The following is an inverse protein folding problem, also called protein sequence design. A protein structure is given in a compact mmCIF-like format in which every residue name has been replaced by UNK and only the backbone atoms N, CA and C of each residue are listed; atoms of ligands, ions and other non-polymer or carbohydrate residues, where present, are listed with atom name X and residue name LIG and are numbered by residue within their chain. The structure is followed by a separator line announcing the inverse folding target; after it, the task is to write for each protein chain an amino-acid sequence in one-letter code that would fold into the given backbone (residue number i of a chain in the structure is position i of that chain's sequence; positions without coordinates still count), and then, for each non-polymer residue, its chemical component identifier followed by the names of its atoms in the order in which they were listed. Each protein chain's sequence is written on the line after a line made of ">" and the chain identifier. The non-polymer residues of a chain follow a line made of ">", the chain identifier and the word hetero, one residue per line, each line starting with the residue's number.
data_IF_191603197434
#
_entry.id   IF_191603197434
#
_cell.length_a   1.000
_cell.length_b   1.000
_cell.length_c   1.000
_cell.angle_alpha   90.00
_cell.angle_beta   90.00
_cell.angle_gamma   90.00
#
_symmetry.space_group_name_H-M   'P 1'
#
loop_
_entity.id
_entity.type
_entity.pdbx_description
1 polymer ?
#
# COMPACT_ATOMS: atom_id res chain seq x y z
N UNK A 1 13.47 9.37 -73.39
CA UNK A 1 13.67 7.18 -73.30
C UNK A 1 14.06 6.88 -72.29
N UNK A 2 12.58 6.59 -71.55
CA UNK A 2 12.60 5.30 -71.58
C UNK A 2 12.91 4.37 -70.65
N UNK A 3 12.64 3.77 -69.39
CA UNK A 3 10.90 3.23 -69.02
C UNK A 3 10.67 2.60 -67.75
N UNK A 4 9.65 2.97 -67.12
CA UNK A 4 8.74 2.18 -66.17
C UNK A 4 7.67 1.33 -67.02
N UNK A 5 7.53 0.58 -66.73
CA UNK A 5 6.36 0.25 -66.27
C UNK A 5 5.57 -0.51 -64.98
N UNK A 6 5.03 -0.19 -63.95
CA UNK A 6 3.08 -0.32 -64.13
C UNK A 6 2.54 -1.17 -64.15
N UNK A 7 1.93 -1.37 -63.33
CA UNK A 7 1.02 -2.82 -63.04
C UNK A 7 -0.23 -2.04 -62.34
N UNK A 8 -1.73 -1.62 -62.83
CA UNK A 8 -2.40 -1.20 -62.29
C UNK A 8 -3.91 -2.06 -62.93
N UNK A 9 -5.40 -1.60 -62.16
CA UNK A 9 -6.43 -2.27 -62.80
C UNK A 9 -7.14 -3.67 -62.61
N UNK A 10 -7.89 -3.67 -62.09
CA UNK A 10 -9.42 -3.32 -62.37
C UNK A 10 -10.55 -3.41 -61.18
N UNK A 11 -11.61 -2.85 -60.85
CA UNK A 11 -12.45 -2.82 -60.42
C UNK A 11 -13.47 -3.72 -60.25
N UNK A 12 -14.44 -4.10 -59.43
CA UNK A 12 -15.80 -4.85 -59.29
C UNK A 12 -16.52 -4.28 -58.44
N UNK A 13 -17.60 -3.10 -58.71
CA UNK A 13 -18.82 -2.58 -58.15
C UNK A 13 -20.00 -3.77 -58.10
N UNK A 14 -21.12 -3.98 -57.10
CA UNK A 14 -22.45 -3.56 -57.25
C UNK A 14 -22.89 -3.01 -55.68
N UNK A 15 -23.70 -2.38 -55.56
CA UNK A 15 -24.82 -1.96 -54.79
C UNK A 15 -25.86 -2.82 -54.84
N UNK A 16 -26.80 -3.17 -54.23
CA UNK A 16 -28.12 -2.55 -53.93
C UNK A 16 -28.80 -2.82 -52.66
N UNK A 17 -29.24 -2.25 -51.84
CA UNK A 17 -30.34 -2.38 -50.68
C UNK A 17 -31.68 -1.89 -51.26
N UNK A 18 -32.49 -1.91 -50.64
CA UNK A 18 -33.17 -2.59 -49.84
C UNK A 18 -34.71 -3.00 -49.87
N UNK A 19 -35.25 -3.83 -48.74
CA UNK A 19 -36.80 -3.79 -48.49
C UNK A 19 -37.48 -4.67 -47.81
N UNK A 20 -37.54 -4.39 -46.53
CA UNK A 20 -39.12 -4.57 -45.64
C UNK A 20 -39.50 -6.05 -45.74
N UNK A 21 -39.94 -6.13 -43.81
CA UNK A 21 -40.66 -6.97 -43.42
C UNK A 21 -40.79 -8.25 -43.11
N UNK A 22 -41.14 -9.72 -42.24
CA UNK A 22 -42.20 -9.03 -40.86
C UNK A 22 -42.36 -10.26 -40.06
N UNK A 23 -42.76 -10.00 -39.02
CA UNK A 23 -42.91 -10.41 -37.82
C UNK A 23 -42.76 -12.28 -37.80
N UNK A 24 -42.24 -12.82 -36.44
CA UNK A 24 -42.28 -13.96 -36.22
C UNK A 24 -41.67 -14.69 -35.01
N UNK A 25 -42.37 -14.79 -33.76
CA UNK A 25 -42.32 -15.15 -32.07
C UNK A 25 -41.28 -15.61 -31.67
N UNK A 26 -40.90 -15.58 -30.59
CA UNK A 26 -40.03 -16.07 -29.68
C UNK A 26 -40.50 -17.50 -29.76
N UNK A 27 -39.53 -18.38 -29.12
CA UNK A 27 -39.83 -18.87 -28.11
C UNK A 27 -39.28 -18.93 -26.89
N UNK A 28 -39.39 -18.52 -25.52
CA UNK A 28 -38.74 -18.69 -24.10
C UNK A 28 -38.01 -19.70 -23.68
N UNK A 29 -36.77 -19.94 -23.56
CA UNK A 29 -35.98 -20.85 -22.91
C UNK A 29 -36.12 -20.96 -21.55
N UNK A 30 -36.99 -21.75 -20.84
CA UNK A 30 -37.13 -21.42 -19.17
C UNK A 30 -35.85 -22.34 -18.47
N UNK A 31 -35.10 -21.66 -17.97
CA UNK A 31 -34.21 -21.88 -17.09
C UNK A 31 -34.93 -22.76 -16.20
N UNK A 32 -34.49 -23.95 -15.57
CA UNK A 32 -35.36 -24.69 -14.45
C UNK A 32 -34.29 -24.60 -13.41
N UNK A 33 -34.23 -24.26 -12.01
CA UNK A 33 -32.98 -24.64 -10.86
C UNK A 33 -33.57 -25.82 -10.51
N UNK A 34 -31.99 -26.42 -10.60
CA UNK A 34 -32.41 -27.55 -9.88
C UNK A 34 -31.77 -27.27 -8.40
N UNK A 35 -32.54 -28.00 -7.11
CA UNK A 35 -31.89 -28.13 -5.89
C UNK A 35 -30.97 -29.25 -5.65
N UNK A 36 -30.16 -28.62 -5.05
CA UNK A 36 -28.80 -29.62 -4.38
C UNK A 36 -29.51 -30.35 -3.39
N UNK A 37 -29.89 -31.34 -2.60
CA UNK A 37 -30.02 -31.70 -1.28
C UNK A 37 -29.21 -31.31 0.11
N UNK A 38 -29.39 -31.47 0.99
CA UNK A 38 -29.63 -30.76 2.25
C UNK A 38 -28.66 -32.26 2.68
N UNK A 39 -27.08 -31.96 3.82
CA UNK A 39 -27.11 -33.46 4.30
C UNK A 39 -26.08 -32.58 5.30
N UNK A 40 -26.41 -33.34 6.74
CA UNK A 40 -26.16 -32.01 7.87
C UNK A 40 -25.76 -33.87 8.67
N UNK A 41 -24.41 -33.73 9.43
CA UNK A 41 -24.33 -34.30 10.33
C UNK A 41 -22.66 -34.84 10.12
N UNK A 42 -21.53 -34.60 10.06
CA UNK A 42 -20.58 -35.50 11.19
C UNK A 42 -19.96 -34.01 12.07
N UNK A 43 -19.68 -34.46 13.70
CA UNK A 43 -19.30 -33.94 14.33
C UNK A 43 -17.71 -34.88 14.58
N UNK A 44 -16.85 -34.20 15.62
CA UNK A 44 -15.79 -34.20 15.88
C UNK A 44 -14.08 -35.18 15.35
N UNK A 45 -13.57 -34.01 16.01
CA UNK A 45 -11.96 -34.63 16.53
C UNK A 45 -10.97 -34.73 15.27
N UNK A 46 -10.10 -33.83 15.28
CA UNK A 46 -8.28 -33.95 15.18
C UNK A 46 -7.72 -32.99 15.98
N UNK A 47 -7.84 -33.36 17.48
CA UNK A 47 -6.22 -32.53 18.45
C UNK A 47 -5.28 -33.39 18.49
N UNK A 48 -3.96 -33.67 18.56
CA UNK A 48 -3.31 -34.28 19.40
C UNK A 48 -2.47 -35.63 18.67
N UNK A 49 -1.58 -35.93 18.25
CA UNK A 49 -0.75 -37.11 18.59
C UNK A 49 0.52 -36.81 18.25
N UNK A 50 1.49 -36.18 19.04
CA UNK A 50 2.96 -36.40 19.38
C UNK A 50 3.77 -36.20 20.50
N UNK A 51 3.94 -37.85 20.58
CA UNK A 51 4.69 -38.20 22.10
C UNK A 51 4.70 -39.38 22.84
N UNK A 52 5.20 -40.20 22.52
CA UNK A 52 5.57 -41.58 23.35
C UNK A 52 7.08 -42.48 22.19
N UNK A 53 8.24 -42.20 23.30
CA UNK A 53 8.96 -43.52 23.98
C UNK A 53 10.21 -43.12 24.21
N UNK A 54 10.73 -43.22 25.41
CA UNK A 54 12.06 -43.43 25.56
C UNK A 54 11.82 -44.20 26.99
N UNK A 55 11.52 -44.85 27.61
CA UNK A 55 12.46 -45.52 29.02
C UNK A 55 13.60 -46.13 29.12
N UNK A 56 14.01 -45.74 30.25
CA UNK A 56 15.52 -46.78 30.56
C UNK A 56 15.06 -47.46 32.04
N UNK A 57 15.72 -48.63 32.18
CA UNK A 57 15.61 -49.59 33.24
C UNK A 57 16.65 -48.82 34.51
N UNK A 58 16.16 -49.65 35.76
CA UNK A 58 16.75 -49.02 36.96
C UNK A 58 17.86 -50.45 37.17
N UNK A 59 19.28 -50.34 37.83
CA UNK A 59 19.59 -51.12 38.12
C UNK A 59 20.57 -50.22 39.40
N UNK A 60 20.21 -51.27 40.48
CA UNK A 60 20.86 -50.66 41.82
C UNK A 60 21.91 -51.23 42.49
N UNK A 61 22.50 -50.23 43.25
CA UNK A 61 23.76 -51.08 43.95
C UNK A 61 23.93 -49.89 45.31
N UNK A 62 23.92 -50.61 46.44
CA UNK A 62 23.54 -49.73 48.33
C UNK A 62 25.03 -49.61 48.49
N UNK A 63 25.21 -49.04 49.16
CA UNK A 63 26.03 -48.26 50.17
C UNK A 63 25.23 -47.01 51.28
N UNK A 64 25.65 -47.45 52.98
CA UNK A 64 24.85 -46.12 53.73
C UNK A 64 26.00 -45.32 54.41
N UNK A 65 26.23 -44.10 54.60
CA UNK A 65 26.85 -43.14 55.62
C UNK A 65 26.01 -42.16 55.31
N UNK A 66 25.11 -41.65 56.10
CA UNK A 66 25.78 -40.32 57.16
C UNK A 66 25.77 -39.11 57.03
N UNK A 67 25.01 -38.69 57.61
CA UNK A 67 24.71 -37.34 58.85
C UNK A 67 24.37 -35.71 58.04
N UNK A 68 22.61 -35.68 59.00
CA UNK A 68 22.41 -33.69 59.10
C UNK A 68 23.06 -33.32 57.81
N UNK A 69 21.80 -32.84 57.10
CA UNK A 69 21.69 -31.30 56.74
C UNK A 69 20.78 -30.41 57.36
N UNK A 70 20.50 -29.57 57.95
CA UNK A 70 19.53 -28.84 58.88
C UNK A 70 18.64 -28.08 57.57
N UNK A 71 17.24 -28.28 58.27
CA UNK A 71 16.13 -27.97 58.29
C UNK A 71 16.06 -26.08 58.03
N UNK A 72 16.96 -25.76 56.60
CA UNK A 72 16.58 -24.10 56.72
C UNK A 72 16.28 -23.82 55.48
N UNK A 73 14.93 -23.46 55.63
CA UNK A 73 14.15 -21.98 54.61
C UNK A 73 14.88 -22.26 53.28
N UNK A 74 13.54 -23.20 52.36
CA UNK A 74 13.98 -22.17 51.36
C UNK A 74 11.72 -22.21 50.88
N UNK A 75 11.31 -21.48 51.58
CA UNK A 75 10.47 -20.65 51.31
C UNK A 75 10.94 -19.69 49.75
N UNK A 76 10.24 -20.24 48.44
CA UNK A 76 10.62 -19.52 47.88
C UNK A 76 9.54 -18.99 47.52
N UNK A 77 9.74 -17.62 48.13
CA UNK A 77 8.82 -16.45 47.97
C UNK A 77 8.34 -16.33 46.48
N UNK A 78 7.11 -16.32 46.15
CA UNK A 78 6.93 -16.04 44.78
C UNK A 78 7.29 -14.74 44.69
N UNK A 79 8.48 -14.23 43.86
CA UNK A 79 8.84 -12.82 43.59
C UNK A 79 7.92 -12.92 42.39
N UNK A 80 6.89 -12.42 42.31
CA UNK A 80 5.75 -11.45 41.58
C UNK A 80 6.37 -10.20 41.10
N UNK A 81 7.49 -10.76 39.93
CA UNK A 81 8.22 -9.58 39.23
C UNK A 81 7.27 -8.55 39.24
N UNK A 82 8.40 -7.23 39.37
CA UNK A 82 8.06 -5.99 38.77
C UNK A 82 6.59 -5.84 38.22
N UNK A 83 5.99 -4.85 38.49
CA UNK A 83 4.08 -4.71 38.13
C UNK A 83 4.19 -4.18 36.80
N UNK A 84 4.04 -5.22 36.04
CA UNK A 84 3.94 -5.46 34.58
C UNK A 84 3.21 -4.39 34.26
N UNK A 85 3.04 -3.24 33.39
CA UNK A 85 1.88 -2.44 32.86
C UNK A 85 1.96 -2.33 31.42
N UNK A 86 0.55 -2.20 30.86
CA UNK A 86 0.79 -2.39 29.34
C UNK A 86 1.15 -0.95 29.24
N UNK A 87 1.97 -1.17 28.04
CA UNK A 87 2.48 0.39 27.25
C UNK A 87 1.64 1.31 27.07
N UNK A 88 2.42 2.78 26.65
CA UNK A 88 1.06 3.75 26.24
C UNK A 88 0.63 3.43 24.87
N UNK A 89 -1.13 3.84 24.80
CA UNK A 89 -1.71 4.28 24.23
C UNK A 89 -2.30 2.04 23.27
N UNK A 90 -2.48 1.15 24.38
CA UNK A 90 -2.82 -0.11 23.99
C UNK A 90 -3.84 0.19 22.06
N UNK A 91 -3.49 -0.17 21.17
CA UNK A 91 -4.37 -0.52 20.16
C UNK A 91 -4.88 -2.23 19.51
N UNK A 92 -5.85 -2.30 19.04
CA UNK A 92 -6.22 -3.73 18.21
C UNK A 92 -7.13 -2.72 17.04
N UNK A 93 -7.20 -4.25 15.98
CA UNK A 93 -7.94 -4.16 15.08
C UNK A 93 -7.73 -5.16 14.42
N UNK A 94 -8.55 -4.98 13.16
CA UNK A 94 -8.07 -5.47 11.79
C UNK A 94 -7.15 -4.72 10.50
N UNK A 95 -6.26 -5.46 10.27
CA UNK A 95 -5.62 -5.64 8.77
C UNK A 95 -6.35 -6.67 7.85
N UNK A 96 -5.33 -5.92 6.55
CA UNK A 96 -5.17 -6.45 5.43
C UNK A 96 -6.95 -6.91 4.93
N UNK A 97 -7.62 -6.09 5.01
CA UNK A 97 -8.94 -6.28 4.85
C UNK A 97 -9.22 -5.86 3.39
N UNK A 98 -9.28 -6.74 2.33
CA UNK A 98 -9.23 -6.18 0.79
C UNK A 98 -10.86 -6.56 0.72
N UNK A 99 -10.94 -4.83 -0.11
CA UNK A 99 -12.49 -3.96 -0.23
C UNK A 99 -12.32 -3.99 -1.93
N UNK A 100 -13.53 -4.46 -2.53
CA UNK A 100 -13.76 -4.10 -4.27
C UNK A 100 -15.19 -3.56 -4.15
N UNK A 101 -15.20 -1.88 -4.80
CA UNK A 101 -16.31 -1.29 -4.88
C UNK A 101 -16.74 -1.02 -6.16
N UNK A 102 -17.51 -0.98 -7.13
CA UNK A 102 -17.94 -0.69 -8.38
C UNK A 102 -18.87 0.10 -8.39
N UNK A 103 -18.91 1.26 -9.67
CA UNK A 103 -20.01 2.14 -9.11
C UNK A 103 -20.25 1.84 -11.16
N UNK A 104 -21.51 2.15 -11.35
CA UNK A 104 -22.27 1.22 -12.64
C UNK A 104 -23.00 2.30 -12.84
N UNK A 105 -22.51 3.61 -14.17
CA UNK A 105 -23.51 4.22 -14.57
C UNK A 105 -24.31 4.02 -15.42
N UNK A 106 -25.36 3.59 -15.32
CA UNK A 106 -26.44 3.05 -15.99
C UNK A 106 -26.77 3.69 -17.59
N UNK A 107 -26.65 5.01 -17.48
CA UNK A 107 -27.09 6.09 -18.46
C UNK A 107 -26.06 6.33 -19.50
N UNK A 108 -25.00 6.32 -19.15
CA UNK A 108 -23.15 5.98 -19.77
C UNK A 108 -22.90 4.92 -20.24
N UNK A 109 -23.91 4.07 -19.67
CA UNK A 109 -23.14 2.58 -20.08
C UNK A 109 -21.76 1.78 -19.09
N UNK A 110 -21.38 2.92 -18.65
CA UNK A 110 -19.68 2.66 -18.29
C UNK A 110 -19.76 2.14 -16.80
N UNK A 111 -19.16 1.87 -16.02
CA UNK A 111 -18.57 1.28 -14.75
C UNK A 111 -17.44 1.94 -14.63
N UNK A 112 -17.04 2.39 -13.41
CA UNK A 112 -15.79 2.87 -12.65
C UNK A 112 -15.58 1.49 -11.39
N UNK A 113 -14.06 1.27 -11.12
CA UNK A 113 -13.87 0.59 -9.76
C UNK A 113 -13.02 1.31 -9.03
N UNK A 114 -12.97 0.60 -7.91
CA UNK A 114 -12.23 0.65 -6.30
C UNK A 114 -11.58 -0.08 -6.00
N UNK A 115 -10.14 -0.85 -5.78
CA UNK A 115 -10.44 -1.97 -5.17
C UNK A 115 -8.93 -1.29 -3.85
N UNK A 116 -9.14 -1.45 -2.66
CA UNK A 116 -8.30 -1.52 -1.81
C UNK A 116 -8.18 -2.05 -0.85
N UNK A 117 -6.63 -2.23 -0.05
CA UNK A 117 -6.80 -2.75 1.49
C UNK A 117 -7.23 -1.86 2.08
N UNK A 118 -7.37 -1.89 3.63
CA UNK A 118 -8.25 -1.41 4.43
C UNK A 118 -7.49 -1.88 6.10
N UNK A 119 -6.74 -1.01 6.98
CA UNK A 119 -7.02 -1.51 8.22
C UNK A 119 -7.21 -0.15 9.29
N UNK A 120 -7.95 -0.90 10.03
CA UNK A 120 -8.51 -0.27 11.21
C UNK A 120 -8.32 -0.60 12.79
N UNK A 121 -7.17 0.42 13.27
CA UNK A 121 -6.82 -0.02 15.06
C UNK A 121 -7.61 0.96 15.61
N UNK A 122 -8.01 0.45 16.91
CA UNK A 122 -8.90 1.41 17.71
C UNK A 122 -8.12 1.58 19.13
N UNK A 123 -7.97 2.88 19.96
CA UNK A 123 -7.38 2.93 20.99
C UNK A 123 -8.84 3.42 22.12
N UNK A 124 -8.40 3.51 23.00
CA UNK A 124 -9.88 3.79 24.17
C UNK A 124 -9.27 2.71 25.97
N UNK A 125 -10.11 3.10 26.66
CA UNK A 125 -10.30 2.41 28.08
C UNK A 125 -10.22 0.84 27.50
N UNK A 126 -9.63 0.01 27.15
CA UNK A 126 -9.28 -1.14 26.79
C UNK A 126 -8.47 -2.29 27.53
N UNK A 127 -7.52 -1.70 28.36
CA UNK A 127 -6.72 -2.46 29.17
C UNK A 127 -7.23 -2.73 29.88
N UNK A 128 -8.29 -3.50 30.65
CA UNK A 128 -8.93 -4.33 31.55
C UNK A 128 -8.72 -5.71 30.19
N UNK A 129 -9.03 -5.18 29.32
CA UNK A 129 -9.03 -6.69 27.65
C UNK A 129 -7.32 -7.09 27.93
N UNK A 130 -6.51 -6.91 28.67
CA UNK A 130 -5.14 -7.01 28.49
C UNK A 130 -4.87 -7.28 29.98
N UNK A 131 -5.22 -6.70 31.41
CA UNK A 131 -4.99 -6.85 32.71
C UNK A 131 -4.96 -7.63 32.98
N UNK A 132 -7.03 -7.89 33.26
CA UNK A 132 -7.81 -8.57 33.26
C UNK A 132 -8.46 -9.63 32.91
N UNK A 133 -8.23 -9.61 31.80
CA UNK A 133 -8.64 -10.52 30.76
C UNK A 133 -10.37 -10.41 30.23
N UNK A 134 -10.57 -8.68 30.06
CA UNK A 134 -12.06 -8.17 30.62
C UNK A 134 -12.23 -8.41 28.74
N UNK A 135 -13.29 -9.31 28.17
CA UNK A 135 -13.71 -8.89 27.15
C UNK A 135 -14.75 -7.80 26.43
N UNK A 136 -15.41 -7.97 27.49
CA UNK A 136 -16.92 -6.67 27.61
C UNK A 136 -16.73 -5.18 26.96
N UNK A 137 -15.33 -4.93 27.12
CA UNK A 137 -14.67 -3.48 26.39
C UNK A 137 -14.09 -3.78 24.44
N UNK A 138 -13.67 -4.67 24.32
CA UNK A 138 -13.56 -5.05 23.19
C UNK A 138 -14.79 -4.83 22.04
N UNK A 139 -14.58 -4.07 20.96
CA UNK A 139 -15.09 -4.48 19.98
C UNK A 139 -14.40 -4.89 18.98
N UNK A 140 -15.34 -6.74 19.07
CA UNK A 140 -14.64 -7.82 18.29
C UNK A 140 -13.82 -7.46 16.79
N UNK A 141 -12.88 -8.07 16.18
CA UNK A 141 -12.10 -7.89 15.27
C UNK A 141 -12.76 -8.13 14.25
N UNK A 142 -13.61 -9.04 14.31
CA UNK A 142 -14.22 -9.41 12.78
C UNK A 142 -15.65 -8.30 12.73
N UNK A 143 -16.34 -7.99 13.91
CA UNK A 143 -17.00 -6.84 13.80
C UNK A 143 -16.40 -5.78 13.16
N UNK A 144 -15.11 -4.97 13.63
CA UNK A 144 -14.46 -4.25 12.77
C UNK A 144 -14.46 -4.47 10.86
N UNK A 145 -14.12 -5.18 10.46
CA UNK A 145 -14.13 -6.18 9.22
C UNK A 145 -15.77 -5.56 8.68
N UNK A 146 -16.76 -6.27 9.37
CA UNK A 146 -18.27 -6.08 8.89
C UNK A 146 -17.95 -4.83 8.65
N UNK A 147 -17.75 -3.60 9.94
CA UNK A 147 -18.30 -2.34 9.70
C UNK A 147 -17.30 -1.70 8.55
N UNK A 148 -15.98 -2.26 8.02
CA UNK A 148 -15.60 -1.12 7.14
C UNK A 148 -16.49 -2.19 5.97
N UNK A 149 -17.19 -3.58 5.74
CA UNK A 149 -17.50 -3.49 4.56
C UNK A 149 -18.84 -2.79 4.41
N UNK A 150 -19.84 -2.77 5.64
CA UNK A 150 -20.82 -1.74 5.72
C UNK A 150 -21.02 -0.36 5.29
N UNK A 151 -19.61 -0.02 5.57
CA UNK A 151 -19.82 1.84 5.57
C UNK A 151 -18.92 1.91 3.93
N UNK A 152 -17.87 0.87 3.72
CA UNK A 152 -18.24 0.92 2.05
C UNK A 152 -19.10 0.99 1.36
N UNK A 153 -19.98 0.16 1.59
CA UNK A 153 -21.79 -0.08 1.34
C UNK A 153 -22.21 1.21 1.15
N UNK A 154 -22.06 2.24 2.30
CA UNK A 154 -23.11 2.88 2.62
C UNK A 154 -22.58 4.05 1.86
N UNK A 155 -21.13 4.29 2.13
CA UNK A 155 -20.08 5.58 2.02
C UNK A 155 -19.71 5.52 0.48
N UNK A 156 -19.31 7.11 0.07
CA UNK A 156 -18.31 7.05 -1.04
C UNK A 156 -16.90 6.27 -0.55
N UNK A 157 -16.32 5.47 -1.48
CA UNK A 157 -14.60 4.94 -0.97
C UNK A 157 -13.89 6.00 -1.30
N UNK A 158 -13.84 6.97 -2.06
CA UNK A 158 -13.31 7.98 -3.30
C UNK A 158 -13.38 9.20 -2.78
N UNK A 159 -12.86 10.12 -2.21
CA UNK A 159 -11.24 9.91 -1.96
C UNK A 159 -11.16 9.13 -0.75
N UNK A 160 -9.92 7.95 -0.76
CA UNK A 160 -9.71 7.38 0.31
C UNK A 160 -9.81 8.12 2.01
N UNK A 161 -9.30 9.65 1.58
CA UNK A 161 -9.25 10.15 3.33
C UNK A 161 -10.68 10.47 3.69
N UNK A 162 -11.47 10.85 2.75
CA UNK A 162 -12.91 10.88 3.30
C UNK A 162 -13.87 9.63 3.76
N UNK A 163 -13.17 8.71 3.11
CA UNK A 163 -13.51 7.18 3.50
C UNK A 163 -13.28 6.72 4.73
N UNK A 164 -11.90 7.15 4.89
CA UNK A 164 -11.04 6.48 6.15
C UNK A 164 -11.89 7.63 7.12
N UNK A 165 -11.81 9.00 7.21
CA UNK A 165 -12.19 9.63 8.06
C UNK A 165 -13.98 9.08 8.36
N UNK A 166 -14.79 8.78 8.13
CA UNK A 166 -16.05 8.30 8.11
C UNK A 166 -15.80 7.10 8.89
N UNK A 167 -15.51 6.10 8.39
CA UNK A 167 -15.25 4.88 9.13
C UNK A 167 -14.50 5.32 10.58
N UNK A 168 -13.33 5.71 10.48
CA UNK A 168 -12.65 6.26 11.99
C UNK A 168 -14.03 7.08 13.16
N UNK A 169 -14.67 7.87 12.41
CA UNK A 169 -15.68 9.00 13.10
C UNK A 169 -16.83 7.51 13.39
N UNK A 170 -17.58 7.09 12.59
CA UNK A 170 -18.28 6.27 13.25
C UNK A 170 -17.80 5.02 14.26
N UNK A 171 -16.82 4.66 14.46
CA UNK A 171 -16.49 3.94 15.75
C UNK A 171 -16.56 5.07 17.32
N UNK A 172 -15.87 5.94 16.99
CA UNK A 172 -16.05 6.97 18.11
C UNK A 172 -17.55 7.02 18.43
N UNK A 173 -18.62 7.29 17.14
CA UNK A 173 -20.16 8.06 17.52
C UNK A 173 -20.65 6.56 18.09
N UNK A 174 -20.39 5.56 18.10
CA UNK A 174 -20.95 4.04 18.36
C UNK A 174 -20.54 3.72 19.55
N UNK A 175 -19.04 3.95 20.13
CA UNK A 175 -18.48 3.10 21.23
C UNK A 175 -18.06 4.52 21.96
N UNK A 176 -18.78 4.34 23.19
CA UNK A 176 -17.96 5.87 23.74
C UNK A 176 -16.69 5.42 24.75
N UNK A 177 -16.40 4.64 24.54
CA UNK A 177 -15.50 4.26 25.30
C UNK A 177 -13.97 3.89 24.29
N UNK A 178 -14.11 4.04 23.01
CA UNK A 178 -12.76 4.38 22.13
C UNK A 178 -12.68 6.26 22.12
N UNK A 179 -11.64 6.20 22.21
CA UNK A 179 -10.85 7.30 21.86
C UNK A 179 -10.01 7.87 20.80
N UNK A 180 -10.15 6.95 20.21
CA UNK A 180 -9.03 6.72 18.95
C UNK A 180 -9.49 5.54 17.48
N UNK A 181 -10.00 6.29 16.53
CA UNK A 181 -9.75 5.09 15.50
C UNK A 181 -8.49 5.70 14.54
N UNK A 182 -7.26 4.57 14.05
CA UNK A 182 -6.59 4.77 12.94
C UNK A 182 -6.85 3.66 12.04
N UNK A 183 -7.21 4.97 10.39
CA UNK A 183 -7.50 3.99 9.59
C UNK A 183 -6.17 4.36 8.55
N UNK A 184 -6.04 3.24 8.16
CA UNK A 184 -4.88 3.33 6.56
C UNK A 184 -5.51 2.42 5.70
N UNK A 185 -5.70 3.40 4.59
CA UNK A 185 -6.09 3.05 3.31
C UNK A 185 -5.24 2.35 2.27
N UNK A 186 -5.07 1.52 1.85
CA UNK A 186 -4.18 1.56 0.28
C UNK A 186 -4.83 1.20 -0.73
N UNK A 187 -4.96 2.15 -1.65
CA UNK A 187 -5.85 2.40 -3.09
C UNK A 187 -5.21 1.37 -3.85
N UNK A 188 -5.36 0.34 -4.61
CA UNK A 188 -5.00 -0.32 -5.54
C UNK A 188 -5.62 0.20 -7.10
N UNK A 189 -3.97 0.65 -7.94
CA UNK A 189 -4.04 1.27 -9.64
C UNK A 189 -5.15 -0.09 -10.07
N UNK A 190 -6.31 0.94 -10.75
CA UNK A 190 -6.69 0.06 -11.56
C UNK A 190 -7.43 1.00 -13.07
N UNK A 191 -6.44 1.29 -14.02
CA UNK A 191 -6.62 2.15 -15.20
C UNK A 191 -7.40 1.66 -16.68
N UNK A 192 -8.01 2.47 -16.41
CA UNK A 192 -9.07 1.78 -17.78
C UNK A 192 -8.80 1.88 -18.93
N UNK A 193 -8.52 0.88 -19.50
CA UNK A 193 -8.13 0.27 -20.90
C UNK A 193 -8.64 1.37 -22.36
N UNK A 194 -8.04 1.84 -22.89
CA UNK A 194 -8.09 2.03 -23.87
C UNK A 194 -8.00 1.49 -25.12
N UNK A 195 -9.03 1.23 -26.24
CA UNK A 195 -9.37 0.32 -27.24
C UNK A 195 -9.35 0.97 -28.67
N UNK A 196 -8.30 0.95 -29.55
CA UNK A 196 -9.21 1.77 -30.84
C UNK A 196 -9.31 3.19 -30.47
N UNK A 197 -8.16 3.86 -29.76
CA UNK A 197 -8.19 5.41 -29.22
C UNK A 197 -9.22 5.76 -28.31
N UNK A 198 -10.30 4.83 -27.62
CA UNK A 198 -11.60 5.00 -27.09
C UNK A 198 -11.46 4.13 -25.37
N UNK A 199 -11.77 5.01 -24.74
CA UNK A 199 -11.67 4.35 -22.76
C UNK A 199 -12.77 2.90 -23.31
N UNK A 200 -12.23 2.16 -22.83
CA UNK A 200 -13.50 0.75 -22.46
C UNK A 200 -14.40 1.17 -21.36
N UNK A 201 -15.37 0.44 -21.64
CA UNK A 201 -16.68 0.93 -20.43
C UNK A 201 -16.32 0.38 -19.18
N UNK A 202 -16.23 -0.73 -19.13
CA UNK A 202 -15.53 -2.10 -18.05
C UNK A 202 -14.39 -2.60 -18.29
N UNK A 203 -13.41 -1.94 -18.59
CA UNK A 203 -11.76 -3.42 -18.89
C UNK A 203 -11.26 -2.19 -17.89
N UNK A 204 -10.43 -2.64 -17.32
CA UNK A 204 -9.55 -2.33 -16.17
C UNK A 204 -7.93 -3.02 -16.59
N UNK A 205 -6.70 -2.20 -16.17
CA UNK A 205 -5.35 -2.87 -16.37
C UNK A 205 -4.82 -2.55 -15.33
N UNK A 206 -3.87 -3.53 -14.59
CA UNK A 206 -3.13 -2.66 -13.16
C UNK A 206 -1.50 -2.12 -14.09
N UNK A 207 -1.25 -0.79 -13.91
CA UNK A 207 -0.06 -0.43 -14.95
C UNK A 207 0.64 -0.12 -13.69
N UNK A 208 1.54 -1.44 -13.19
CA UNK A 208 2.63 -0.84 -12.23
C UNK A 208 1.94 -1.44 -10.34
N UNK A 209 3.02 -1.01 -9.45
CA UNK A 209 2.51 -1.24 -7.86
C UNK A 209 2.56 0.04 -7.89
N UNK A 210 1.99 1.13 -8.06
CA UNK A 210 2.49 2.92 -7.42
C UNK A 210 0.63 2.30 -6.84
N UNK A 211 0.83 2.94 -5.27
CA UNK A 211 -0.73 2.75 -4.66
C UNK A 211 -0.59 4.54 -4.40
N UNK A 212 -2.32 4.41 -4.26
CA UNK A 212 -2.48 6.06 -3.64
C UNK A 212 -2.83 5.60 -1.99
N UNK A 213 -2.46 6.27 -0.76
CA UNK A 213 -2.47 5.96 0.73
C UNK A 213 -3.22 7.11 1.50
N UNK A 214 -3.99 6.67 2.43
CA UNK A 214 -4.47 7.72 3.28
C UNK A 214 -4.65 6.53 4.24
N UNK A 215 -3.60 7.44 5.42
CA UNK A 215 -3.70 7.34 6.84
C UNK A 215 -4.66 8.53 7.45
N UNK A 216 -5.76 8.16 8.37
CA UNK A 216 -6.69 8.53 8.92
C UNK A 216 -6.55 8.30 10.34
N UNK A 217 -6.38 9.42 11.45
CA UNK A 217 -6.54 9.09 13.25
C UNK A 217 -7.57 10.08 13.12
N UNK A 218 -8.75 9.54 13.59
CA UNK A 218 -9.81 10.19 14.13
C UNK A 218 -9.73 10.12 15.56
N UNK A 219 -10.11 11.37 16.29
CA UNK A 219 -10.28 11.19 18.16
C UNK A 219 -11.34 12.17 17.99
N UNK A 220 -11.30 12.29 19.25
CA UNK A 220 -12.62 13.31 19.73
C UNK A 220 -12.08 15.08 19.57
N UNK A 221 -11.25 15.08 19.24
CA UNK A 221 -10.23 16.53 19.35
C UNK A 221 -10.31 16.85 17.78
N UNK A 222 -10.18 15.87 16.98
CA UNK A 222 -9.91 16.32 15.68
C UNK A 222 -9.87 14.58 14.85
N UNK A 223 -9.40 15.47 14.10
CA UNK A 223 -8.96 14.47 12.39
C UNK A 223 -7.94 14.92 11.72
N UNK A 224 -6.73 14.39 11.71
CA UNK A 224 -5.24 13.96 11.12
C UNK A 224 -5.36 13.32 10.20
N UNK A 225 -5.12 13.99 8.52
CA UNK A 225 -5.09 12.70 7.73
C UNK A 225 -3.54 13.15 7.20
N UNK A 226 -3.31 12.13 6.34
CA UNK A 226 -1.96 12.19 5.62
C UNK A 226 -2.55 11.29 4.72
N UNK A 227 -1.81 11.76 3.83
CA UNK A 227 -2.14 11.84 2.27
C UNK A 227 -0.69 11.11 1.50
N UNK A 228 -0.67 10.28 0.79
CA UNK A 228 0.60 9.57 -0.01
C UNK A 228 0.60 8.69 -1.35
N UNK A 229 1.63 8.62 -1.94
CA UNK A 229 2.21 7.90 -2.94
C UNK A 229 2.91 7.21 -2.64
N UNK A 230 3.02 5.50 -2.84
CA UNK A 230 4.18 4.67 -2.78
C UNK A 230 4.42 4.11 -3.95
N UNK A 231 5.62 3.31 -3.86
CA UNK A 231 5.82 2.61 -4.75
C UNK A 231 5.81 2.99 -6.53
N UNK A 232 5.96 4.62 -6.38
CA UNK A 232 6.38 5.11 -8.07
C UNK A 232 7.29 5.15 -8.31
N UNK A 233 7.64 3.66 -9.24
CA UNK A 233 8.71 3.35 -9.68
C UNK A 233 9.16 4.37 -10.89
N UNK A 234 10.37 5.13 -10.75
CA UNK A 234 10.56 5.91 -11.86
C UNK A 234 12.51 5.65 -12.23
N UNK A 235 12.93 5.92 -13.44
CA UNK A 235 14.18 6.05 -14.21
C UNK A 235 14.69 6.83 -14.20
N UNK A 236 16.11 8.08 -14.77
CA UNK A 236 16.06 9.00 -15.78
C UNK A 236 17.57 7.96 -16.07
N UNK A 237 17.88 8.09 -17.45
CA UNK A 237 19.39 7.25 -17.80
C UNK A 237 20.52 8.33 -17.62
N UNK A 238 20.19 9.84 -17.37
CA UNK A 238 21.19 10.50 -17.59
C UNK A 238 20.55 11.45 -16.72
N UNK A 239 21.44 12.94 -16.58
CA UNK A 239 21.15 13.95 -15.72
C UNK A 239 20.92 13.89 -14.50
N UNK A 240 21.98 13.22 -13.80
CA UNK A 240 22.23 13.23 -12.14
C UNK A 240 23.61 12.84 -11.81
N UNK A 241 24.04 13.37 -11.44
CA UNK A 241 25.40 13.68 -10.39
C UNK A 241 25.17 13.39 -8.90
N UNK A 242 26.73 12.95 -8.54
CA UNK A 242 26.76 12.93 -6.96
C UNK A 242 29.00 13.11 -7.14
N UNK A 243 28.88 13.68 -6.53
CA UNK A 243 30.25 14.98 -6.43
C UNK A 243 30.46 15.87 -5.14
N UNK A 244 31.60 15.90 -4.77
CA UNK A 244 31.84 16.81 -3.44
C UNK A 244 31.28 16.20 -2.34
N UNK A 245 31.45 14.77 -2.33
CA UNK A 245 31.14 14.63 -0.93
C UNK A 245 31.93 14.37 -0.16
N UNK A 246 32.30 14.15 1.31
CA UNK A 246 32.93 13.92 2.20
C UNK A 246 33.81 12.90 1.87
N UNK A 247 35.02 13.47 2.14
CA UNK A 247 36.33 11.99 1.82
C UNK A 247 36.77 11.41 2.71
N UNK A 248 37.00 10.63 3.12
CA UNK A 248 38.19 9.85 4.35
C UNK A 248 38.61 8.82 4.05
N UNK A 249 39.10 8.16 5.06
CA UNK A 249 39.96 6.95 4.96
C UNK A 249 38.74 5.29 4.54
N UNK A 250 37.51 5.52 4.75
CA UNK A 250 36.63 4.95 4.19
C UNK A 250 36.08 4.92 3.15
N UNK A 251 36.11 5.98 2.12
CA UNK A 251 35.54 6.52 0.75
C UNK A 251 36.07 5.81 -0.24
N UNK A 252 35.42 4.76 -0.62
CA UNK A 252 35.92 4.13 -2.02
C UNK A 252 35.26 4.73 -3.09
N UNK A 253 33.66 5.51 -3.30
CA UNK A 253 33.53 5.64 -4.12
C UNK A 253 33.88 7.14 -4.93
N UNK A 254 34.15 6.69 -6.57
CA UNK A 254 34.33 7.49 -6.96
C UNK A 254 33.49 8.72 -7.41
N UNK A 255 33.42 9.88 -7.42
CA UNK A 255 32.91 11.16 -8.37
C UNK A 255 32.34 11.21 -9.31
N UNK A 256 31.26 11.13 -9.88
CA UNK A 256 30.75 11.09 -10.99
C UNK A 256 29.64 12.48 -11.48
N UNK A 257 29.88 12.64 -12.56
CA UNK A 257 29.11 14.26 -13.40
C UNK A 257 27.82 13.71 -14.05
N UNK A 258 27.63 12.09 -14.25
CA UNK A 258 26.93 11.54 -15.20
C UNK A 258 26.24 10.11 -14.74
N UNK A 259 24.95 9.96 -14.20
CA UNK A 259 24.74 8.60 -13.84
C UNK A 259 23.09 8.34 -14.05
N UNK A 260 23.10 7.05 -14.40
CA UNK A 260 21.94 6.49 -13.77
C UNK A 260 20.74 6.45 -12.53
N UNK A 261 20.06 7.53 -12.65
CA UNK A 261 19.32 7.39 -10.97
C UNK A 261 17.62 6.57 -11.18
N UNK A 262 17.95 5.61 -10.39
CA UNK A 262 15.83 4.96 -10.14
C UNK A 262 15.20 5.13 -8.68
N UNK A 263 14.57 4.77 -8.87
CA UNK A 263 14.28 5.00 -7.15
C UNK A 263 12.50 4.55 -7.25
N UNK A 264 12.27 4.05 -6.07
CA UNK A 264 10.85 4.21 -6.07
C UNK A 264 10.19 5.15 -4.90
N UNK A 265 9.57 6.14 -5.43
CA UNK A 265 9.14 7.47 -5.06
C UNK A 265 7.57 6.81 -3.66
N UNK A 266 8.33 7.10 -2.72
CA UNK A 266 7.15 7.12 -1.20
C UNK A 266 7.17 8.60 -0.86
N UNK A 267 5.97 8.99 -1.20
CA UNK A 267 5.50 10.85 -0.88
C UNK A 267 4.70 10.30 0.10
N UNK A 268 4.74 11.21 1.31
CA UNK A 268 3.08 11.28 2.32
C UNK A 268 3.55 13.47 2.61
N UNK A 269 1.84 13.53 2.50
CA UNK A 269 1.95 14.66 2.79
C UNK A 269 1.10 14.77 4.21
N UNK A 270 1.30 15.63 5.47
CA UNK A 270 0.57 15.73 6.66
C UNK A 270 -0.68 16.74 6.62
N UNK A 271 -2.04 17.08 6.00
CA UNK A 271 -2.87 17.66 6.05
C UNK A 271 -2.85 19.09 7.41
N UNK A 272 -3.17 19.96 7.57
CA UNK A 272 -3.61 20.78 8.77
C UNK A 272 -5.00 19.78 9.47
N UNK A 273 -5.23 19.79 11.27
CA UNK A 273 -5.77 19.10 11.58
C UNK A 273 -7.31 19.33 11.12
N UNK A 274 -8.07 18.90 10.95
CA UNK A 274 -9.90 19.28 11.12
C UNK A 274 -10.24 19.03 11.69
N UNK A 275 -11.28 20.22 12.16
CA UNK A 275 -11.37 19.96 13.46
C UNK A 275 -13.20 18.79 13.66
N UNK A 276 -13.55 18.59 12.49
CA UNK A 276 -14.70 17.68 12.50
C UNK A 276 -14.69 16.88 11.33
N UNK A 277 -15.50 15.91 11.07
CA UNK A 277 -15.79 15.52 9.71
C UNK A 277 -16.88 16.31 8.57
N UNK A 278 -17.83 17.15 9.25
CA UNK A 278 -17.96 18.40 8.16
C UNK A 278 -16.91 19.24 7.93
N UNK A 279 -16.27 19.39 8.54
CA UNK A 279 -15.13 20.99 8.14
C UNK A 279 -14.19 20.02 7.19
N UNK A 280 -13.89 18.56 7.29
CA UNK A 280 -13.06 18.11 6.43
C UNK A 280 -14.18 17.84 5.01
N UNK A 281 -15.15 17.41 5.22
CA UNK A 281 -16.34 17.20 3.91
C UNK A 281 -16.47 18.80 3.06
N UNK A 282 -16.18 19.49 3.36
CA UNK A 282 -15.99 20.71 3.20
C UNK A 282 -14.26 21.05 2.15
N UNK A 283 -14.03 20.53 2.33
CA UNK A 283 -12.59 20.27 1.82
C UNK A 283 -12.09 19.17 1.07
N UNK A 284 -13.27 18.02 0.72
CA UNK A 284 -13.13 16.91 0.02
C UNK A 284 -12.34 17.47 -1.36
N UNK A 285 -12.63 17.89 -2.23
CA UNK A 285 -12.27 18.16 -3.69
C UNK A 285 -10.76 18.85 -3.62
N UNK A 286 -9.90 19.06 -2.36
CA UNK A 286 -8.65 19.52 -2.32
C UNK A 286 -7.66 17.63 -2.13
N UNK A 287 -8.62 16.87 -1.56
CA UNK A 287 -7.50 15.62 -1.72
C UNK A 287 -7.22 14.54 -3.43
N UNK A 288 -8.03 14.75 -4.15
CA UNK A 288 -7.82 14.23 -5.53
C UNK A 288 -6.41 15.18 -6.19
N UNK A 289 -6.89 16.68 -6.13
CA UNK A 289 -5.97 17.57 -6.52
C UNK A 289 -5.06 17.70 -5.88
N UNK A 290 -4.63 17.68 -4.64
CA UNK A 290 -3.21 17.73 -4.11
C UNK A 290 -2.56 15.79 -4.35
N UNK A 291 -3.42 14.94 -4.61
CA UNK A 291 -2.55 13.30 -4.90
C UNK A 291 -2.16 13.70 -6.61
N UNK A 292 -2.95 14.26 -7.07
CA UNK A 292 -2.89 14.52 -8.51
C UNK A 292 -1.57 15.38 -8.80
N UNK A 293 -1.68 16.70 -8.30
CA UNK A 293 -0.61 17.84 -8.37
C UNK A 293 0.76 16.80 -7.64
N UNK A 294 0.60 16.05 -6.55
CA UNK A 294 1.80 15.55 -6.33
C UNK A 294 2.79 14.56 -7.12
N UNK A 295 1.60 13.87 -7.50
CA UNK A 295 2.04 13.09 -8.51
C UNK A 295 2.79 13.69 -9.68
N UNK A 296 2.37 14.72 -10.06
CA UNK A 296 2.69 15.40 -11.35
C UNK A 296 4.05 15.74 -10.99
N UNK A 297 3.86 16.70 -10.13
CA UNK A 297 5.29 17.03 -9.47
C UNK A 297 6.41 16.45 -9.68
N UNK A 298 6.29 15.58 -8.33
CA UNK A 298 7.53 14.54 -8.29
C UNK A 298 8.06 13.43 -9.32
N UNK A 299 6.73 13.72 -10.84
CA UNK A 299 7.44 12.95 -12.67
C UNK A 299 8.17 13.92 -13.04
N UNK A 300 7.18 15.08 -12.68
CA UNK A 300 8.21 16.29 -13.72
C UNK A 300 9.48 16.90 -13.24
N UNK A 301 9.56 17.30 -12.20
CA UNK A 301 10.78 17.19 -11.62
C UNK A 301 12.26 16.46 -11.62
N UNK A 302 11.68 15.10 -10.76
CA UNK A 302 12.04 14.03 -11.65
C UNK A 302 12.82 14.16 -12.84
N UNK A 303 12.04 14.66 -13.91
CA UNK A 303 12.43 14.22 -15.29
C UNK A 303 13.43 15.43 -15.60
N UNK A 304 13.08 16.65 -15.21
CA UNK A 304 13.52 17.94 -15.81
C UNK A 304 15.58 18.33 -15.27
N UNK A 305 15.03 17.47 -13.86
CA UNK A 305 16.42 18.26 -12.99
C UNK A 305 17.51 17.59 -13.23
N UNK A 306 18.41 18.39 -13.49
CA UNK A 306 19.63 17.89 -13.84
C UNK A 306 20.46 18.26 -11.92
N UNK A 307 19.83 16.56 -11.65
CA UNK A 307 20.29 16.12 -9.98
C UNK A 307 21.48 16.20 -9.61
N UNK A 308 21.89 16.83 -8.90
CA UNK A 308 22.94 17.29 -8.39
C UNK A 308 22.89 15.81 -6.79
N UNK A 309 21.93 15.90 -6.38
CA UNK A 309 21.54 14.40 -5.44
C UNK A 309 20.57 14.24 -5.54
N UNK A 310 20.04 12.90 -4.21
CA UNK A 310 18.62 12.63 -4.53
C UNK A 310 18.03 13.88 -3.18
N UNK A 311 18.93 14.22 -2.18
CA UNK A 311 18.36 14.88 -1.47
C UNK A 311 17.90 16.54 -1.73
N UNK A 312 18.50 17.01 -2.37
CA UNK A 312 18.30 18.57 -3.10
C UNK A 312 17.25 18.30 -4.33
N UNK A 313 16.92 17.46 -5.17
CA UNK A 313 15.64 16.77 -5.96
C UNK A 313 14.73 16.22 -4.99
N UNK A 314 14.45 15.53 -4.09
CA UNK A 314 13.35 15.95 -3.08
C UNK A 314 13.34 16.58 -2.55
N UNK A 315 14.06 17.30 -2.03
CA UNK A 315 13.46 18.84 -1.30
C UNK A 315 12.90 19.55 -2.08
N UNK A 316 13.20 20.27 -3.26
CA UNK A 316 12.25 20.84 -4.58
C UNK A 316 10.58 20.43 -4.61
N UNK A 317 10.84 18.90 -4.88
CA UNK A 317 9.61 18.34 -5.08
C UNK A 317 8.68 18.37 -3.42
N UNK A 318 9.49 18.76 -2.19
CA UNK A 318 8.58 18.91 -1.22
C UNK A 318 8.12 20.58 -1.02
N UNK A 319 8.82 21.26 -1.39
CA UNK A 319 8.48 22.42 -1.53
C UNK A 319 7.42 23.04 -2.66
N UNK A 320 7.36 22.04 -4.14
CA UNK A 320 6.60 22.28 -5.24
C UNK A 320 4.91 21.90 -4.63
N UNK A 321 5.58 20.88 -3.62
CA UNK A 321 3.84 20.07 -3.18
C UNK A 321 3.61 21.04 -2.27
N UNK A 322 4.08 21.10 -1.19
CA UNK A 322 3.31 22.49 -0.44
C UNK A 322 3.10 23.69 -1.12
N UNK A 323 3.63 24.35 -2.08
CA UNK A 323 2.85 25.38 -2.95
C UNK A 323 1.77 25.05 -3.26
N UNK A 324 1.76 24.12 -4.23
CA UNK A 324 0.61 23.51 -4.71
C UNK A 324 -1.09 23.11 -3.62
N UNK A 325 0.06 22.66 -2.61
CA UNK A 325 -1.80 22.12 -1.52
C UNK A 325 -1.49 23.02 -0.53
N UNK A 326 -1.83 23.88 -0.36
CA UNK A 326 -1.99 24.92 0.82
C UNK A 326 -2.56 24.53 2.16
N UNK A 327 -3.40 23.26 2.14
CA UNK A 327 -3.65 22.80 3.10
C UNK A 327 -3.19 21.45 3.58
N UNK A 328 -2.01 21.49 3.03
CA UNK A 328 -0.93 20.84 3.59
C UNK A 328 0.14 21.07 4.61
N UNK A 329 0.55 21.03 5.89
CA UNK A 329 1.25 21.21 7.06
C UNK A 329 2.95 20.69 6.50
N UNK A 330 3.27 19.79 6.55
CA UNK A 330 4.04 18.87 5.72
C UNK A 330 4.15 18.00 4.55
N UNK A 331 5.61 17.94 3.98
CA UNK A 331 5.85 16.80 3.02
C UNK A 331 6.79 15.79 3.47
N UNK A 332 6.76 14.77 3.18
CA UNK A 332 7.84 13.58 4.08
C UNK A 332 8.08 12.72 2.77
N UNK A 333 9.35 12.42 1.85
CA UNK A 333 9.92 11.64 0.95
C UNK A 333 10.61 10.76 1.67
N UNK A 334 10.67 9.72 0.93
CA UNK A 334 11.50 8.11 1.80
C UNK A 334 12.34 7.95 -0.23
N UNK A 335 13.53 8.34 -0.41
CA UNK A 335 13.95 7.54 -1.74
C UNK A 335 14.83 6.63 -1.70
N UNK A 336 14.50 4.86 -1.71
CA UNK A 336 15.88 4.29 -2.06
C UNK A 336 16.51 4.28 -3.60
N UNK A 337 17.77 4.50 -3.42
CA UNK A 337 18.54 4.88 -4.83
C UNK A 337 18.69 3.33 -4.89
N UNK A 338 18.05 3.34 -6.19
CA UNK A 338 18.07 1.92 -6.89
C UNK A 338 19.43 1.66 -8.04
N UNK A 339 20.80 1.25 -7.43
CA UNK A 339 21.24 1.28 -7.94
C UNK A 339 21.82 0.39 -9.52
N UNK A 340 22.75 0.68 -10.36
CA UNK A 340 22.60 0.63 -11.67
C UNK A 340 24.56 0.60 -11.74
N UNK A 341 24.69 -0.24 -11.88
CA UNK A 341 26.34 -0.40 -11.48
C UNK A 341 26.95 -0.33 -13.36
N UNK A 342 28.42 -0.21 -13.46
CA UNK A 342 28.76 -0.24 -15.36
C UNK A 342 29.69 -1.53 -14.78
N UNK A 343 29.70 -2.12 -15.57
CA UNK A 343 30.48 -3.20 -15.90
C UNK A 343 31.76 -3.02 -16.67
N UNK A 344 32.73 -3.04 -15.90
CA UNK A 344 33.97 -3.31 -16.91
C UNK A 344 34.26 -4.55 -17.55
N UNK A 345 34.28 -4.75 -18.86
CA UNK A 345 34.50 -5.38 -20.24
C UNK A 345 35.97 -5.26 -20.82
N UNK A 346 36.88 -4.89 -20.31
CA UNK A 346 38.07 -4.40 -21.16
C UNK A 346 38.85 -5.55 -21.10
N UNK A 347 38.68 -6.14 -20.01
CA UNK A 347 39.29 -8.12 -20.04
C UNK A 347 38.67 -8.71 -21.47
N UNK A 348 37.78 -8.47 -21.74
CA UNK A 348 37.00 -9.32 -23.09
C UNK A 348 37.62 -8.54 -24.28
N UNK A 349 38.42 -8.35 -24.88
CA UNK A 349 39.27 -8.17 -26.12
C UNK A 349 39.22 -6.44 -26.25
N UNK A 350 39.47 -5.70 -25.14
CA UNK A 350 39.21 -4.40 -24.68
C UNK A 350 38.08 -3.76 -25.17
N UNK A 351 37.20 -4.33 -25.09
CA UNK A 351 35.56 -3.71 -25.05
C UNK A 351 35.74 -2.70 -23.74
N UNK A 352 35.05 -1.13 -24.14
CA UNK A 352 35.18 -0.23 -23.52
C UNK A 352 32.88 -0.29 -23.12
N UNK A 353 33.08 -0.38 -21.99
CA UNK A 353 31.45 0.33 -21.50
C UNK A 353 31.87 0.79 -19.77
N UNK A 354 32.71 1.72 -19.61
CA UNK A 354 32.39 2.34 -18.51
C UNK A 354 32.49 4.05 -19.26
N UNK A 355 32.24 4.73 -18.21
CA UNK A 355 32.10 6.06 -18.48
C UNK A 355 31.20 6.75 -19.85
N UNK A 356 31.84 7.02 -20.75
CA UNK A 356 31.33 7.95 -21.51
C UNK A 356 30.50 6.32 -22.57
N UNK A 357 31.48 5.77 -22.61
CA UNK A 357 31.55 4.46 -23.47
C UNK A 357 30.27 3.37 -23.01
N UNK A 358 29.88 3.53 -21.97
CA UNK A 358 29.28 2.87 -20.48
C UNK A 358 27.60 2.44 -21.77
N UNK A 359 27.13 1.54 -22.00
CA UNK A 359 26.24 1.11 -22.11
C UNK A 359 25.03 -0.08 -21.62
N UNK A 360 26.12 -1.09 -21.27
CA UNK A 360 25.33 -2.48 -20.24
C UNK A 360 25.91 -2.52 -18.80
N UNK A 361 24.41 -2.04 -18.63
CA UNK A 361 24.81 -1.83 -16.50
C UNK A 361 24.34 -3.26 -16.04
N UNK A 362 24.98 -3.46 -14.87
CA UNK A 362 24.07 -4.46 -13.89
C UNK A 362 23.04 -3.48 -13.06
N UNK A 363 22.06 -3.82 -12.65
CA UNK A 363 20.82 -3.58 -11.94
C UNK A 363 21.24 -4.23 -9.88
N UNK A 364 21.19 -3.35 -9.52
CA UNK A 364 21.28 -4.03 -7.90
C UNK A 364 20.06 -4.52 -7.51
N UNK A 365 20.11 -5.92 -6.41
CA UNK A 365 18.85 -5.62 -5.84
C UNK A 365 19.22 -5.16 -4.64
N UNK A 366 20.51 -5.18 -3.84
CA UNK A 366 21.06 -4.62 -2.53
C UNK A 366 22.10 -4.55 -2.20
N UNK A 367 22.69 -4.02 -1.62
CA UNK A 367 22.35 -2.70 -0.67
C UNK A 367 21.96 -1.65 -1.39
N UNK A 368 20.89 -0.62 -0.88
CA UNK A 368 20.50 0.47 -1.67
C UNK A 368 20.92 1.87 -0.62
N UNK A 369 20.80 2.78 -1.16
CA UNK A 369 20.89 4.18 -0.60
C UNK A 369 19.39 4.37 0.27
N UNK A 370 18.91 4.75 1.13
CA UNK A 370 17.78 5.72 1.16
C UNK A 370 18.13 6.81 2.02
N UNK A 371 17.33 7.72 1.15
CA UNK A 371 17.51 9.30 1.53
C UNK A 371 15.91 9.51 2.11
N UNK A 372 15.50 10.42 2.87
CA UNK A 372 14.44 10.58 3.96
C UNK A 372 15.08 11.83 4.07
N UNK A 373 13.76 12.85 3.78
CA UNK A 373 13.68 14.34 4.36
C UNK A 373 11.99 14.55 4.68
N UNK A 374 11.51 15.45 5.88
CA UNK A 374 10.91 16.21 5.98
C UNK A 374 11.14 17.36 5.86
N UNK A 375 9.89 18.22 4.69
CA UNK A 375 10.07 19.56 4.97
C UNK A 375 8.04 20.46 5.26
N UNK A 376 8.15 21.07 6.03
CA UNK A 376 7.18 22.10 6.67
C UNK A 376 7.31 23.12 6.20
N UNK A 377 6.06 24.02 5.73
CA UNK A 377 6.15 25.32 6.39
C UNK A 377 7.02 25.98 7.27
N UNK A 378 7.47 26.96 7.16
CA UNK A 378 8.43 28.41 7.97
C UNK A 378 6.94 29.00 8.78
#
# INVERSE_FOLDING_TARGET
>A
MSSRPLFELILGTDRRDPDVANAGQQPQGTYRRRRAPDDTKHHDSLSRAWGAHLTPHISANLGPYVSDIPSQLLFVEDQRDAATQVGSDPRYGKDNVRVYKVHRDEAAGTQSVTEMTVCCMLEGQIEESYTKADNSVVVATDSIKNTIYIKAKEHPVNPPELYASILGQHFLDTYPHISAANVSVVVHRWTRMVVDGKPHPHSFLRDGEETRNAEVRVTREGIEVTSGIAKLLVLKSTGSQFHGFVRDEFTTLPETWDRILSTDVDATWKWTTFPTLAALKEKVGAFDKAWEDARNICLKTFAEEDSPSVQATMYKMSEKILEAAPGVASVSLALPNKHYFEIDLSWHKGLKNTGKDAEVYAPQSGPNGLIKCTVSRS
#
